data_IF_155325850265
#
_entry.id   IF_155325850265
#
_cell.length_a   1.000
_cell.length_b   1.000
_cell.length_c   1.000
_cell.angle_alpha   90.00
_cell.angle_beta   90.00
_cell.angle_gamma   90.00
#
_symmetry.space_group_name_H-M   'P 1'
#
loop_
_entity.id
_entity.type
_entity.pdbx_description
1 polymer ?
#
# COMPACT_ATOMS: atom_id res chain seq x y z
N UNK A 1 -2.28 15.40 -10.39
CA UNK A 1 -2.33 14.34 -9.78
C UNK A 1 -2.50 14.76 -8.25
N UNK A 2 -3.24 14.13 -6.78
CA UNK A 2 -3.25 15.01 -5.60
C UNK A 2 -3.03 13.81 -5.13
N UNK A 3 -2.33 13.72 -3.55
CA UNK A 3 -2.06 12.57 -3.05
C UNK A 3 -2.40 13.16 -1.50
N UNK A 4 -3.23 12.32 -1.03
CA UNK A 4 -3.64 12.74 0.55
C UNK A 4 -3.41 11.20 1.51
N UNK A 5 -3.00 11.90 2.27
CA UNK A 5 -2.99 10.71 3.57
C UNK A 5 -4.05 10.76 4.39
N UNK A 6 -4.89 9.34 4.05
CA UNK A 6 -6.20 8.84 4.50
C UNK A 6 -6.41 9.25 6.18
N UNK A 7 -8.18 9.67 6.41
CA UNK A 7 -8.08 9.93 7.53
C UNK A 7 -9.81 9.38 7.66
N UNK A 8 -10.25 9.43 9.22
CA UNK A 8 -11.77 8.85 8.88
C UNK A 8 -12.57 9.77 8.01
N UNK A 9 -12.37 10.48 7.71
CA UNK A 9 -12.85 11.81 6.76
C UNK A 9 -12.85 10.77 5.05
N UNK A 10 -12.15 9.79 5.47
CA UNK A 10 -11.96 9.48 3.74
C UNK A 10 -12.45 7.79 3.84
N UNK A 11 -13.28 7.69 4.97
CA UNK A 11 -13.26 6.10 5.43
C UNK A 11 -14.28 5.69 4.12
N UNK A 12 -15.17 5.96 3.44
CA UNK A 12 -16.01 5.36 2.26
C UNK A 12 -15.05 5.63 0.85
N UNK A 13 -14.17 6.30 0.42
CA UNK A 13 -13.34 5.91 -0.63
C UNK A 13 -12.52 4.75 -0.45
N UNK A 14 -11.76 5.40 0.38
CA UNK A 14 -10.57 4.28 1.13
C UNK A 14 -11.31 3.01 1.16
N UNK A 15 -12.56 2.75 2.04
CA UNK A 15 -12.96 1.26 2.19
C UNK A 15 -13.57 1.07 0.32
N UNK A 16 -14.10 1.08 -0.36
CA UNK A 16 -14.50 1.25 -1.59
C UNK A 16 -13.14 0.62 -2.33
N UNK A 17 -12.34 1.49 -2.29
CA UNK A 17 -10.58 1.17 -3.18
C UNK A 17 -10.12 -0.28 -2.62
N UNK A 18 -10.30 -0.69 -0.94
CA UNK A 18 -9.65 -1.60 -0.32
C UNK A 18 -10.70 -3.12 -0.72
N UNK A 19 -12.11 -2.58 -1.16
CA UNK A 19 -12.55 -3.91 -1.44
C UNK A 19 -12.07 -4.47 -2.83
N UNK A 20 -12.22 -3.18 -3.60
CA UNK A 20 -11.69 -3.38 -4.98
C UNK A 20 -10.71 -4.09 -5.41
N UNK A 21 -9.89 -3.48 -4.52
CA UNK A 21 -8.19 -4.28 -4.25
C UNK A 21 -8.73 -5.75 -3.80
N UNK A 22 -9.75 -6.25 -2.70
CA UNK A 22 -9.46 -7.34 -2.71
C UNK A 22 -9.98 -8.50 -3.86
N UNK A 23 -10.95 -8.18 -4.16
CA UNK A 23 -11.87 -8.25 -5.31
C UNK A 23 -10.82 -8.67 -6.81
N UNK A 24 -10.09 -8.08 -6.61
CA UNK A 24 -8.89 -8.15 -7.67
C UNK A 24 -7.66 -9.45 -7.33
N UNK A 25 -7.46 -9.99 -6.29
CA UNK A 25 -7.32 -10.95 -5.59
C UNK A 25 -8.02 -12.21 -5.53
N UNK A 26 -9.07 -12.19 -5.91
CA UNK A 26 -10.03 -12.88 -5.89
C UNK A 26 -10.61 -13.44 -4.89
N UNK A 27 -10.73 -12.16 -4.00
CA UNK A 27 -11.62 -12.26 -2.68
C UNK A 27 -13.46 -11.79 -3.06
N UNK A 28 -14.08 -12.16 -2.25
CA UNK A 28 -16.00 -11.77 -2.42
C UNK A 28 -15.72 -10.20 -2.22
N UNK A 29 -16.58 -9.57 -2.79
CA UNK A 29 -17.37 -8.22 -2.61
C UNK A 29 -17.46 -8.41 -1.01
N UNK A 30 -17.29 -7.83 -0.66
CA UNK A 30 -17.63 -7.58 1.55
C UNK A 30 -17.28 -6.02 1.87
N UNK A 31 -18.22 -4.91 1.37
CA UNK A 31 -17.71 -3.83 1.61
C UNK A 31 -18.11 -3.34 2.93
N UNK A 32 -18.96 -4.11 3.80
CA UNK A 32 -19.21 -4.13 5.64
C UNK A 32 -17.74 -4.21 6.01
N UNK A 33 -17.24 -5.13 5.42
CA UNK A 33 -16.28 -5.80 6.48
C UNK A 33 -14.38 -5.01 6.19
N UNK A 34 -14.81 -4.60 5.00
CA UNK A 34 -14.14 -3.42 4.13
C UNK A 34 -13.87 -2.52 4.96
N UNK A 35 -15.40 -1.71 5.19
CA UNK A 35 -15.32 -0.96 6.02
C UNK A 35 -14.67 -0.76 7.85
N UNK A 36 -15.15 -1.83 7.98
CA UNK A 36 -14.35 -2.43 9.29
C UNK A 36 -13.34 -2.41 9.62
N UNK A 37 -12.83 -3.23 8.89
CA UNK A 37 -11.16 -3.05 8.80
C UNK A 37 -10.63 -1.91 8.84
N UNK A 38 -10.84 -1.23 7.45
CA UNK A 38 -10.25 -0.20 7.46
C UNK A 38 -10.56 1.03 8.48
N UNK A 39 -12.00 1.08 8.99
CA UNK A 39 -11.76 2.16 9.85
C UNK A 39 -11.28 1.57 11.54
N UNK A 40 -10.80 0.32 11.67
CA UNK A 40 -9.88 0.01 12.69
C UNK A 40 -8.68 0.60 12.77
N UNK A 41 -7.68 0.60 11.26
CA UNK A 41 -6.81 0.91 10.46
C UNK A 41 -6.64 2.32 11.07
N UNK A 42 -7.84 3.24 10.50
CA UNK A 42 -7.77 4.21 10.59
C UNK A 42 -7.85 5.07 12.51
N UNK A 43 -8.64 4.53 12.78
CA UNK A 43 -8.89 5.07 14.20
C UNK A 43 -7.93 4.60 15.55
N UNK A 44 -7.50 3.22 15.03
CA UNK A 44 -5.93 3.03 15.89
C UNK A 44 -4.57 3.12 15.72
N UNK A 45 -4.28 4.30 14.42
CA UNK A 45 -3.65 4.51 13.68
C UNK A 45 -2.06 3.25 13.62
N UNK A 46 -2.85 1.90 13.51
CA UNK A 46 -1.77 1.27 13.06
C UNK A 46 -1.24 1.00 11.78
N UNK A 47 -1.88 2.12 10.93
CA UNK A 47 -1.57 1.85 9.40
C UNK A 47 -1.24 3.25 9.04
N UNK A 48 -0.79 3.46 8.11
CA UNK A 48 -1.06 4.74 7.16
C UNK A 48 -1.24 4.59 5.50
N UNK A 49 -2.21 5.30 5.14
CA UNK A 49 -2.80 4.90 3.99
C UNK A 49 -2.93 6.40 3.01
N UNK A 50 -2.72 6.14 2.02
CA UNK A 50 -2.23 7.30 1.21
C UNK A 50 -3.14 7.12 -0.22
N UNK A 51 -4.16 8.07 -0.69
CA UNK A 51 -4.78 8.05 -1.62
C UNK A 51 -4.57 8.69 -2.71
N UNK A 52 -4.88 8.26 -3.82
CA UNK A 52 -4.79 9.22 -4.98
C UNK A 52 -5.48 9.64 -5.91
N UNK A 53 -5.81 11.01 -6.69
CA UNK A 53 -6.89 11.81 -6.96
C UNK A 53 -6.50 12.13 -7.84
N UNK A 54 -6.82 11.49 -9.24
CA UNK A 54 -6.02 12.09 -10.49
C UNK A 54 -7.24 13.49 -11.30
N UNK A 55 -6.07 14.02 -12.12
CA UNK A 55 -6.61 14.98 -12.74
C UNK A 55 -8.26 15.26 -13.48
N UNK A 56 -9.04 14.62 -13.18
CA UNK A 56 -10.87 14.33 -13.02
C UNK A 56 -11.63 14.29 -12.11
N UNK A 57 -10.87 14.09 -10.78
CA UNK A 57 -11.18 14.37 -9.38
C UNK A 57 -11.66 13.01 -9.27
N UNK A 58 -11.23 11.96 -9.60
CA UNK A 58 -12.00 10.47 -9.11
C UNK A 58 -10.25 10.08 -8.49
N UNK A 59 -11.29 9.12 -7.22
CA UNK A 59 -10.46 8.19 -6.79
C UNK A 59 -9.25 7.41 -7.61
N UNK A 60 -8.63 7.18 -7.39
CA UNK A 60 -7.64 6.52 -8.67
C UNK A 60 -7.12 5.09 -8.05
N UNK A 61 -6.80 5.02 -6.72
CA UNK A 61 -5.82 4.13 -6.17
C UNK A 61 -5.27 4.50 -4.83
N UNK A 62 -4.58 3.37 -4.28
CA UNK A 62 -4.23 3.68 -2.70
C UNK A 62 -3.29 2.70 -2.62
N UNK A 63 -2.47 3.41 -0.91
CA UNK A 63 -1.13 2.59 -0.95
C UNK A 63 -1.45 2.36 0.86
N UNK A 64 -1.17 1.18 1.11
CA UNK A 64 -1.09 0.83 2.92
C UNK A 64 0.29 0.65 3.49
N UNK A 65 0.62 1.23 4.33
CA UNK A 65 1.82 0.83 4.80
C UNK A 65 1.79 0.17 6.25
N UNK A 66 2.35 -1.00 6.94
CA UNK A 66 2.02 -1.02 8.14
C UNK A 66 3.72 -0.88 8.92
N UNK A 67 3.38 0.30 10.11
CA UNK A 67 5.07 -0.13 10.71
C UNK A 67 5.71 -1.09 11.25
N UNK A 68 6.95 -1.14 11.19
CA UNK A 68 7.86 -2.01 11.45
C UNK A 68 9.18 -1.98 12.18
N UNK A 69 10.02 -2.69 12.45
CA UNK A 69 11.13 -2.12 12.92
C UNK A 69 12.59 -2.85 12.25
N UNK A 70 13.34 -2.36 12.43
CA UNK A 70 14.31 -3.18 11.97
C UNK A 70 15.28 -3.37 13.42
N UNK A 71 15.25 -3.91 14.12
CA UNK A 71 15.79 -4.95 15.09
C UNK A 71 17.52 -4.27 15.50
N UNK A 72 18.28 -4.83 14.40
CA UNK A 72 19.97 -4.82 13.97
C UNK A 72 19.83 -3.46 14.00
N UNK A 73 19.39 -2.61 13.20
CA UNK A 73 19.61 -1.18 13.31
C UNK A 73 18.96 -0.46 13.71
N UNK A 74 17.99 -0.72 14.71
CA UNK A 74 17.52 -0.19 15.85
C UNK A 74 16.78 1.39 15.09
N UNK A 75 16.06 0.80 13.92
CA UNK A 75 15.30 2.05 13.13
C UNK A 75 13.87 1.52 12.88
N UNK A 76 13.23 2.30 12.54
CA UNK A 76 11.91 2.07 11.68
C UNK A 76 12.07 1.34 10.58
N UNK A 77 11.24 0.97 10.19
CA UNK A 77 10.42 0.34 8.81
C UNK A 77 9.49 0.56 8.28
N UNK A 78 8.67 0.66 7.46
CA UNK A 78 7.19 0.72 6.49
C UNK A 78 7.59 -0.84 5.71
N UNK A 79 6.22 -1.37 6.33
CA UNK A 79 5.78 -2.67 5.34
C UNK A 79 5.16 -2.08 4.20
N UNK A 80 5.08 -2.11 2.48
CA UNK A 80 4.16 -1.34 1.79
C UNK A 80 3.58 -2.90 1.40
N UNK A 81 2.11 -2.91 2.11
CA UNK A 81 1.54 -4.15 1.58
C UNK A 81 0.41 -4.32 0.97
N UNK A 82 -0.17 -3.11 0.77
CA UNK A 82 -1.07 -2.92 -0.45
C UNK A 82 -1.14 -1.66 -1.40
N UNK A 83 -0.77 -2.02 -2.58
CA UNK A 83 -0.55 -1.06 -3.80
C UNK A 83 -1.54 -1.51 -4.80
N UNK A 84 -2.59 0.05 -4.90
CA UNK A 84 -3.79 -0.84 -6.20
C UNK A 84 -4.41 0.60 -6.55
N UNK A 85 -4.29 0.53 -8.11
CA UNK A 85 -4.62 1.11 -8.89
C UNK A 85 -5.70 1.04 -9.52
N UNK A 86 -6.82 1.90 -9.85
CA UNK A 86 -8.34 1.32 -10.58
C UNK A 86 -7.98 1.11 -12.14
N UNK A 87 -8.43 0.28 -12.74
CA UNK A 87 -8.37 -0.06 -14.02
C UNK A 87 -8.15 0.81 -14.75
N UNK A 88 -9.53 1.78 -14.66
CA UNK A 88 -9.20 2.83 -15.48
C UNK A 88 -8.13 3.46 -15.40
N UNK A 89 -7.61 3.94 -15.11
CA UNK A 89 -6.28 4.88 -13.98
C UNK A 89 -5.52 4.03 -14.18
N UNK A 90 -5.11 3.20 -14.68
CA UNK A 90 -3.30 2.42 -15.17
C UNK A 90 -3.27 3.26 -16.07
N UNK A 91 -1.95 2.85 -16.22
CA UNK A 91 -0.60 3.79 -17.11
C UNK A 91 -0.75 5.14 -16.94
N UNK A 92 -1.09 5.87 -16.07
CA UNK A 92 -1.10 7.10 -15.94
C UNK A 92 -0.24 7.88 -14.86
N UNK A 93 0.90 6.83 -14.51
CA UNK A 93 1.74 7.14 -13.04
C UNK A 93 1.02 7.33 -11.98
N UNK A 94 -0.35 6.87 -11.31
CA UNK A 94 -0.66 6.71 -10.39
C UNK A 94 0.11 5.97 -8.84
N UNK A 95 0.41 4.92 -9.36
CA UNK A 95 1.53 4.03 -8.77
C UNK A 95 2.63 4.49 -8.50
N UNK A 96 3.03 5.04 -9.51
CA UNK A 96 4.56 5.88 -9.27
C UNK A 96 4.55 7.04 -8.22
N UNK A 97 3.35 7.53 -8.46
CA UNK A 97 3.09 8.88 -7.74
C UNK A 97 2.81 8.56 -6.20
N UNK A 98 2.50 7.44 -5.91
CA UNK A 98 2.20 6.30 -4.58
C UNK A 98 3.49 6.18 -4.15
N UNK A 99 4.15 5.62 -4.87
CA UNK A 99 5.67 5.25 -4.86
C UNK A 99 6.57 6.21 -4.29
N UNK A 100 6.69 7.58 -4.58
CA UNK A 100 7.06 8.28 -4.51
C UNK A 100 7.02 9.72 -2.96
N UNK A 101 5.53 9.18 -2.87
CA UNK A 101 4.80 9.75 -1.20
C UNK A 101 5.16 8.68 -0.48
N UNK A 102 5.43 7.83 -0.77
CA UNK A 102 5.78 6.26 0.74
C UNK A 102 7.35 6.93 0.71
N UNK A 103 8.02 7.10 -0.30
CA UNK A 103 9.27 7.48 -0.23
C UNK A 103 10.00 8.41 0.70
N UNK A 104 9.15 9.71 0.52
CA UNK A 104 9.08 10.95 1.31
C UNK A 104 8.53 11.01 2.33
N UNK A 105 7.41 10.14 3.09
CA UNK A 105 7.17 9.44 4.29
C UNK A 105 7.89 9.20 4.93
N UNK A 106 8.48 8.31 4.40
CA UNK A 106 9.40 7.11 5.24
C UNK A 106 10.60 8.02 5.36
N UNK A 107 10.94 9.31 4.77
CA UNK A 107 12.29 10.02 5.32
C UNK A 107 11.78 10.95 6.03
N UNK A 108 10.67 11.03 6.04
CA UNK A 108 9.90 12.29 7.28
C UNK A 108 9.52 11.73 8.55
N UNK A 109 9.50 9.95 8.17
CA UNK A 109 9.78 9.43 9.89
C UNK A 109 10.35 8.72 10.26
N UNK A 110 12.01 9.07 9.39
CA UNK A 110 13.03 8.30 10.12
C UNK A 110 13.03 6.88 9.89
N UNK A 111 12.44 6.07 8.70
CA UNK A 111 12.37 5.14 8.51
C UNK A 111 13.81 4.48 7.66
N UNK A 112 14.21 3.76 7.96
CA UNK A 112 15.53 2.98 6.96
C UNK A 112 14.97 2.06 5.77
N UNK A 113 13.60 1.82 5.88
CA UNK A 113 13.35 0.82 4.81
C UNK A 113 12.08 1.15 4.45
N UNK A 114 11.51 0.93 3.38
CA UNK A 114 10.31 0.19 2.49
C UNK A 114 10.50 -0.49 2.05
N UNK A 115 10.00 -1.91 2.51
CA UNK A 115 10.14 -3.33 2.34
C UNK A 115 8.39 -3.64 1.36
N UNK A 116 8.35 -4.88 0.76
CA UNK A 116 7.58 -5.14 -0.24
C UNK A 116 7.30 -6.29 -0.90
N UNK A 117 6.75 -6.83 -1.34
CA UNK A 117 6.60 -7.95 -2.14
C UNK A 117 5.88 -8.51 -3.02
N UNK A 118 5.78 -8.81 -3.69
CA UNK A 118 4.54 -8.89 -4.97
C UNK A 118 4.89 -10.31 -5.91
N UNK A 119 4.27 -10.79 -6.42
CA UNK A 119 4.20 -12.13 -6.81
C UNK A 119 5.31 -11.77 -8.08
N UNK A 120 5.90 -13.64 -7.89
CA UNK A 120 6.70 -13.61 -9.08
C UNK A 120 6.90 -13.46 -10.15
N UNK A 121 5.45 -13.90 -10.44
CA UNK A 121 5.05 -13.81 -12.49
C UNK A 121 4.69 -11.93 -12.44
N UNK A 122 4.83 -10.78 -11.39
CA UNK A 122 4.09 -9.99 -11.76
C UNK A 122 5.33 -9.13 -12.46
N UNK A 123 5.49 -8.62 -13.80
CA UNK A 123 7.08 -7.93 -14.05
C UNK A 123 6.46 -6.92 -14.52
N UNK A 124 5.50 -6.09 -14.22
CA UNK A 124 4.96 -4.78 -14.43
C UNK A 124 5.19 -4.52 -13.36
N UNK A 125 4.48 -5.19 -12.40
CA UNK A 125 5.33 -4.55 -10.58
C UNK A 125 6.77 -4.33 -10.56
N UNK A 126 7.10 -5.36 -10.40
CA UNK A 126 8.64 -5.58 -10.85
C UNK A 126 9.48 -4.70 -11.09
N UNK A 127 9.19 -3.98 -12.43
CA UNK A 127 10.04 -3.21 -13.39
C UNK A 127 9.65 -1.23 -12.76
N UNK A 128 8.41 -1.38 -12.22
CA UNK A 128 7.52 -0.36 -11.59
C UNK A 128 8.83 -0.26 -9.85
N UNK A 129 8.67 -1.43 -9.38
CA UNK A 129 9.04 -0.70 -8.42
C UNK A 129 11.04 -0.55 -8.32
N UNK A 130 11.78 -1.61 -9.47
CA UNK A 130 12.94 -1.38 -9.41
C UNK A 130 13.89 0.00 -9.90
N UNK A 131 12.40 0.94 -10.77
CA UNK A 131 12.65 1.71 -11.53
C UNK A 131 12.55 2.87 -10.23
N UNK A 132 12.03 2.59 -9.20
CA UNK A 132 12.20 3.46 -7.90
C UNK A 132 12.54 3.56 -6.45
N UNK A 133 13.82 2.34 -7.59
CA UNK A 133 14.71 2.30 -6.33
C UNK A 133 14.83 0.95 -5.68
N UNK A 134 13.75 0.22 -5.65
CA UNK A 134 13.64 -1.26 -4.67
C UNK A 134 14.36 -1.96 -5.65
N UNK A 135 15.10 -2.75 -4.52
CA UNK A 135 16.12 -4.09 -5.13
C UNK A 135 15.58 -5.59 -4.09
N UNK A 136 15.30 -6.19 -5.18
CA UNK A 136 15.34 -7.82 -4.70
C UNK A 136 16.01 -8.00 -3.40
N UNK A 137 15.25 -8.65 -2.38
CA UNK A 137 16.17 -9.31 -1.62
C UNK A 137 16.61 -10.56 -1.31
N UNK A 138 17.93 -11.18 -1.60
CA UNK A 138 18.18 -12.40 -2.14
C UNK A 138 19.09 -12.77 -0.88
N UNK A 139 19.41 -11.96 0.20
CA UNK A 139 20.04 -12.77 1.07
C UNK A 139 18.88 -13.47 1.96
N UNK A 140 17.89 -13.73 1.92
CA UNK A 140 16.98 -13.91 2.99
C UNK A 140 16.23 -14.52 2.20
N UNK A 141 15.50 -16.06 3.20
CA UNK A 141 14.24 -16.48 2.65
C UNK A 141 13.52 -16.51 3.74
N UNK A 142 12.21 -16.31 3.08
CA UNK A 142 11.12 -15.87 3.99
C UNK A 142 10.26 -16.61 4.31
N UNK A 143 9.50 -17.41 5.61
CA UNK A 143 8.75 -18.55 5.91
C UNK A 143 7.28 -17.99 6.47
N UNK A 144 6.69 -18.38 5.89
CA UNK A 144 4.98 -18.64 6.66
C UNK A 144 4.54 -19.37 7.51
N UNK A 145 3.61 -19.53 7.77
CA UNK A 145 2.84 -20.83 8.90
C UNK A 145 1.64 -20.70 8.84
N UNK A 146 0.48 -20.89 8.57
CA UNK A 146 -0.28 -20.46 9.22
C UNK A 146 -1.39 -21.14 10.14
N UNK A 147 -1.90 -19.94 10.81
CA UNK A 147 -2.07 -20.70 12.10
C UNK A 147 -3.44 -20.47 12.55
N UNK A 148 -4.18 -19.36 11.64
CA UNK A 148 -5.61 -19.15 11.23
C UNK A 148 -6.26 -19.97 10.53
N UNK A 149 -8.00 -19.83 10.65
CA UNK A 149 -8.72 -20.79 10.02
C UNK A 149 -8.91 -19.62 8.50
#
# INVERSE_FOLDING_TARGET
MQIFQATLAHIEETSRLFDAYRQFYGQAPDRDEATRFIGERLQGADSVIFLARNEAGEWAGFVQLYPAFSSVAMKRMWYLNDLYVVESARQQGVARALLKRVASFARETDALTVKLATAVSNQPAKSLYESEGYQKVIAFDHYTQRVGT
#
